data_IF_974135403106
#
_entry.id   IF_974135403106
#
_cell.length_a   1.000
_cell.length_b   1.000
_cell.length_c   1.000
_cell.angle_alpha   90.00
_cell.angle_beta   90.00
_cell.angle_gamma   90.00
#
_symmetry.space_group_name_H-M   'P 1'
#
loop_
_entity.id
_entity.type
_entity.pdbx_description
1 polymer ?
#
# COMPACT_ATOMS: atom_id res chain seq x y z
N UNK A 1 11.27 -5.74 20.55
CA UNK A 1 11.46 -6.13 18.83
C UNK A 1 13.03 -5.04 18.30
N UNK A 2 14.75 -5.94 17.92
CA UNK A 2 15.34 -4.93 17.41
C UNK A 2 14.96 -4.48 16.14
N UNK A 3 15.43 -3.07 16.05
CA UNK A 3 15.11 -2.73 14.97
C UNK A 3 16.32 -3.12 13.62
N UNK A 4 15.86 -3.88 12.21
CA UNK A 4 16.74 -3.96 11.15
C UNK A 4 15.80 -3.84 10.55
N UNK A 5 16.65 -4.35 9.01
CA UNK A 5 16.58 -4.09 7.62
C UNK A 5 15.37 -4.92 7.03
N UNK A 6 14.92 -6.14 8.14
CA UNK A 6 13.97 -7.27 7.97
C UNK A 6 12.93 -6.71 8.93
N UNK A 7 13.05 -6.61 9.99
CA UNK A 7 12.15 -6.20 10.82
C UNK A 7 11.50 -4.79 10.03
N UNK A 8 12.02 -3.64 9.95
CA UNK A 8 11.15 -2.66 9.26
C UNK A 8 10.81 -2.54 7.72
N UNK A 9 11.16 -3.60 6.84
CA UNK A 9 10.26 -4.16 5.79
C UNK A 9 9.34 -5.10 5.88
N UNK A 10 8.91 -6.10 7.12
CA UNK A 10 7.88 -6.99 7.75
C UNK A 10 6.88 -5.69 8.06
N UNK A 11 7.27 -4.75 9.17
CA UNK A 11 6.73 -3.54 9.84
C UNK A 11 6.03 -3.08 8.79
N UNK A 12 6.14 -2.37 7.71
CA UNK A 12 5.83 -1.17 6.97
C UNK A 12 4.80 -2.00 5.95
N UNK A 13 5.18 -3.23 5.58
CA UNK A 13 4.72 -4.23 4.53
C UNK A 13 2.94 -4.65 5.11
N UNK A 14 3.29 -4.93 6.79
CA UNK A 14 1.91 -5.02 7.41
C UNK A 14 1.13 -4.09 7.86
N UNK A 15 1.48 -2.58 7.92
CA UNK A 15 1.13 -1.89 8.79
C UNK A 15 0.19 -1.21 7.20
N UNK A 16 0.82 -0.84 6.35
CA UNK A 16 0.26 -0.46 4.88
C UNK A 16 -0.75 -1.11 4.56
N UNK A 17 -0.49 -2.53 4.42
CA UNK A 17 -1.37 -3.57 3.95
C UNK A 17 -2.63 -3.22 4.62
N UNK A 18 -2.83 -3.20 6.15
CA UNK A 18 -3.66 -3.16 7.16
C UNK A 18 -4.25 -1.79 7.04
N UNK A 19 -3.80 -1.00 6.56
CA UNK A 19 -4.16 0.65 6.65
C UNK A 19 -4.90 0.69 5.50
N UNK A 20 -4.78 0.10 4.23
CA UNK A 20 -5.54 -0.07 3.01
C UNK A 20 -6.60 -1.15 2.69
N UNK A 21 -6.30 -2.11 3.35
CA UNK A 21 -7.29 -2.98 3.60
C UNK A 21 -8.48 -2.63 4.27
N UNK A 22 -8.40 -2.15 5.56
CA UNK A 22 -9.49 -1.18 6.28
C UNK A 22 -9.71 0.21 5.49
N UNK A 23 -9.40 0.76 4.89
CA UNK A 23 -9.94 2.02 4.20
C UNK A 23 -11.05 1.05 3.34
N UNK A 24 -10.43 -0.11 2.28
CA UNK A 24 -11.33 -0.70 1.33
C UNK A 24 -12.73 -0.98 2.18
N UNK A 25 -13.08 -2.02 3.10
CA UNK A 25 -13.98 -1.95 3.45
C UNK A 25 -14.78 -1.22 4.22
N UNK A 26 -14.17 0.26 4.42
CA UNK A 26 -15.15 1.54 4.79
C UNK A 26 -16.67 1.76 3.91
N UNK A 27 -16.39 1.32 2.31
CA UNK A 27 -17.50 1.70 1.35
C UNK A 27 -18.07 0.79 1.06
N UNK A 28 -19.45 0.88 0.60
CA UNK A 28 -20.23 -0.43 0.58
C UNK A 28 -20.23 -0.95 -0.57
N UNK A 29 -18.58 -0.74 -1.35
CA UNK A 29 -18.80 -1.84 -2.53
C UNK A 29 -17.41 -2.58 -2.65
N UNK A 30 -17.68 -3.90 -3.10
CA UNK A 30 -16.93 -4.80 -4.04
C UNK A 30 -15.33 -6.00 -3.41
N UNK A 31 -15.68 -6.75 -4.02
CA UNK A 31 -14.19 -8.03 -3.41
C UNK A 31 -13.11 -6.55 -4.34
N UNK A 32 -12.54 -6.27 -2.95
CA UNK A 32 -10.87 -5.62 -3.75
C UNK A 32 -9.73 -6.70 -3.17
N UNK A 33 -9.04 -6.71 -4.30
CA UNK A 33 -7.74 -7.27 -4.02
C UNK A 33 -6.80 -5.98 -3.96
N UNK A 34 -5.59 -6.22 -2.63
CA UNK A 34 -4.84 -5.49 -2.62
C UNK A 34 -3.42 -6.56 -2.71
N UNK A 35 -2.33 -5.83 -3.24
CA UNK A 35 -1.10 -6.24 -3.86
C UNK A 35 -0.33 -5.36 -3.57
N UNK A 36 0.89 -5.34 -2.51
CA UNK A 36 1.78 -4.61 -2.18
C UNK A 36 3.24 -5.56 -2.47
N UNK A 37 3.93 -4.26 -2.71
CA UNK A 37 5.60 -4.52 -2.97
C UNK A 37 6.67 -3.87 -2.29
N UNK A 38 7.52 -3.93 -1.31
CA UNK A 38 8.37 -3.55 -0.68
C UNK A 38 10.02 -3.27 -2.14
N UNK A 39 9.64 -1.86 -2.37
CA UNK A 39 10.38 -1.14 -3.66
C UNK A 39 11.90 -0.95 -3.26
N UNK A 40 12.18 -0.64 -1.87
CA UNK A 40 13.48 -0.04 -1.47
C UNK A 40 13.29 -0.13 -0.10
N UNK A 41 14.84 -0.39 0.41
CA UNK A 41 14.80 -0.10 2.10
C UNK A 41 16.03 0.88 2.23
N UNK A 42 16.55 1.59 3.03
CA UNK A 42 17.68 2.57 3.08
C UNK A 42 17.83 2.84 4.55
N UNK A 43 19.20 2.13 4.63
CA UNK A 43 19.65 2.57 6.02
C UNK A 43 19.90 4.13 6.69
N UNK A 44 19.21 4.32 7.52
CA UNK A 44 19.69 5.60 8.50
C UNK A 44 20.19 5.44 9.25
N UNK A 45 21.25 6.91 10.10
CA UNK A 45 21.52 7.12 11.08
C UNK A 45 20.81 6.86 12.40
N UNK A 46 19.49 7.05 12.26
CA UNK A 46 18.21 7.29 13.08
C UNK A 46 17.02 5.76 12.97
N UNK A 47 17.44 5.05 11.70
CA UNK A 47 16.25 3.93 11.77
C UNK A 47 16.95 3.67 10.00
N UNK A 48 15.54 3.69 9.25
CA UNK A 48 15.20 3.22 7.63
C UNK A 48 14.11 4.19 6.91
N UNK A 49 14.43 4.56 6.10
CA UNK A 49 13.59 4.70 5.28
C UNK A 49 13.04 3.55 4.13
N UNK A 50 11.34 2.94 3.59
CA UNK A 50 11.32 2.28 3.32
C UNK A 50 10.61 2.59 2.30
N UNK A 51 10.08 2.36 1.18
CA UNK A 51 9.51 2.48 0.11
C UNK A 51 8.22 1.01 -0.26
N UNK A 52 7.03 2.02 -0.54
CA UNK A 52 5.76 0.29 -0.73
C UNK A 52 4.91 1.02 -1.72
N UNK A 53 5.13 0.48 -2.39
CA UNK A 53 3.93 0.52 -3.91
C UNK A 53 2.88 -0.43 -3.28
N UNK A 54 1.49 0.01 -3.36
CA UNK A 54 0.34 -0.73 -3.01
C UNK A 54 -0.37 -0.54 -4.37
N UNK A 55 -1.16 -1.42 -5.06
CA UNK A 55 -1.91 -1.47 -6.07
C UNK A 55 -3.59 -2.66 -5.87
N UNK A 56 -4.36 -1.64 -5.45
CA UNK A 56 -5.64 -2.03 -5.40
C UNK A 56 -6.58 -2.41 -6.79
N UNK A 57 -6.91 -3.80 -6.67
CA UNK A 57 -7.57 -4.42 -7.76
C UNK A 57 -8.88 -4.83 -7.40
N UNK A 58 -10.48 -4.21 -8.39
CA UNK A 58 -11.69 -4.66 -8.05
C UNK A 58 -11.99 -5.75 -9.03
N UNK A 59 -12.82 -6.57 -8.71
CA UNK A 59 -13.64 -7.97 -9.93
C UNK A 59 -14.55 -7.50 -9.95
N UNK A 60 -15.43 -6.67 -9.01
CA UNK A 60 -17.01 -6.46 -8.88
C UNK A 60 -17.18 -5.39 -10.38
N UNK A 61 -18.31 -5.95 -11.02
CA UNK A 61 -19.07 -4.75 -12.32
C UNK A 61 -19.62 -3.59 -11.46
N UNK A 62 -19.23 -2.69 -12.43
CA UNK A 62 -19.82 -1.70 -11.67
C UNK A 62 -21.58 -1.37 -11.71
N UNK A 63 -22.46 -0.45 -10.74
CA UNK A 63 -23.83 -0.61 -10.54
C UNK A 63 -24.22 -0.66 -12.16
N UNK A 64 -25.27 -1.19 -12.27
CA UNK A 64 -26.15 -0.88 -13.41
C UNK A 64 -26.52 0.37 -14.14
N UNK A 65 -25.70 1.14 -14.87
CA UNK A 65 -25.90 2.44 -15.20
C UNK A 65 -24.92 3.36 -14.79
N UNK A 66 -24.28 3.03 -14.16
CA UNK A 66 -22.43 3.82 -13.94
C UNK A 66 -21.82 4.15 -14.96
N UNK A 67 -21.48 5.33 -15.21
CA UNK A 67 -20.38 5.69 -15.97
C UNK A 67 -18.56 4.96 -15.85
N UNK A 68 -18.71 4.41 -14.73
CA UNK A 68 -17.64 3.41 -14.38
C UNK A 68 -17.17 2.57 -15.95
N UNK A 69 -16.19 2.60 -16.04
CA UNK A 69 -15.74 1.41 -16.88
C UNK A 69 -16.02 0.06 -16.30
N UNK A 70 -17.18 -1.14 -17.01
CA UNK A 70 -17.47 -2.36 -16.64
C UNK A 70 -15.85 -2.77 -16.83
N UNK A 71 -16.39 -4.28 -16.20
CA UNK A 71 -15.11 -5.17 -15.58
C UNK A 71 -14.31 -5.16 -14.58
N UNK A 72 -13.27 -5.81 -14.43
CA UNK A 72 -12.17 -5.90 -13.52
C UNK A 72 -11.13 -4.47 -13.50
N UNK A 73 -11.10 -3.57 -12.64
CA UNK A 73 -10.53 -2.89 -12.68
C UNK A 73 -8.97 -3.47 -11.88
N UNK A 74 -8.19 -3.51 -12.85
CA UNK A 74 -6.62 -4.20 -12.17
C UNK A 74 -6.19 -3.40 -11.76
N UNK A 75 -6.64 -2.15 -11.67
CA UNK A 75 -5.65 -1.11 -11.28
C UNK A 75 -6.32 0.12 -10.94
N UNK A 76 -7.29 0.08 -10.13
CA UNK A 76 -8.41 0.74 -9.09
C UNK A 76 -7.63 2.13 -8.49
N UNK A 77 -6.39 1.83 -7.90
CA UNK A 77 -5.34 2.62 -7.55
C UNK A 77 -4.02 2.23 -7.44
N UNK A 78 -2.87 2.73 -8.05
CA UNK A 78 -1.43 2.54 -7.28
C UNK A 78 -1.03 3.16 -6.74
N UNK A 79 -0.48 3.10 -5.39
CA UNK A 79 0.10 4.33 -4.74
C UNK A 79 1.31 4.16 -3.98
N UNK A 80 1.96 4.36 -3.51
CA UNK A 80 3.49 4.35 -3.22
C UNK A 80 3.68 5.62 -1.99
N UNK A 81 4.41 5.00 -0.90
CA UNK A 81 4.81 5.89 0.21
C UNK A 81 6.20 5.49 0.46
N UNK A 82 6.78 6.55 1.14
CA UNK A 82 8.07 6.44 1.86
C UNK A 82 7.49 6.57 3.64
N UNK A 83 8.01 4.91 4.24
CA UNK A 83 7.70 5.40 5.55
C UNK A 83 9.05 5.12 6.09
N UNK A 84 9.44 6.05 7.34
CA UNK A 84 10.36 6.68 8.12
C UNK A 84 10.21 6.15 9.24
N UNK A 85 11.13 4.88 9.40
CA UNK A 85 10.77 3.75 10.75
C UNK A 85 12.07 4.13 11.87
N UNK A 86 11.80 4.79 12.94
CA UNK A 86 12.66 5.00 14.20
C UNK A 86 12.39 3.70 15.08
N UNK A 87 13.03 3.72 15.91
CA UNK A 87 12.74 3.15 17.41
C UNK A 87 11.69 3.06 17.90
N UNK A 88 10.87 4.57 17.77
CA UNK A 88 10.16 5.04 18.89
C UNK A 88 9.16 6.07 17.61
N UNK A 89 9.27 6.13 16.63
CA UNK A 89 8.55 7.31 15.68
C UNK A 89 8.23 6.51 14.34
N UNK A 90 7.24 7.03 13.81
CA UNK A 90 6.95 6.06 12.58
C UNK A 90 6.49 7.84 11.76
N UNK A 91 6.98 7.79 10.35
CA UNK A 91 6.45 9.00 9.73
C UNK A 91 6.11 8.40 8.55
N UNK A 92 5.11 9.05 7.91
CA UNK A 92 4.74 8.74 6.38
C UNK A 92 4.06 9.97 4.99
N UNK A 93 5.02 9.69 4.16
CA UNK A 93 4.73 10.85 3.29
C UNK A 93 4.77 10.15 2.19
N UNK A 94 3.83 10.81 0.99
CA UNK A 94 3.33 10.49 -0.10
C UNK A 94 4.67 10.24 -1.23
N UNK A 95 5.11 9.63 -2.27
CA UNK A 95 6.32 10.00 -2.88
C UNK A 95 5.46 9.72 -4.27
N UNK A 96 6.29 9.97 -5.10
CA UNK A 96 5.95 9.56 -6.74
C UNK A 96 6.01 7.86 -7.05
N UNK A 97 4.62 7.82 -7.49
CA UNK A 97 3.91 6.26 -7.87
C UNK A 97 4.83 5.57 -8.84
N UNK A 98 5.37 4.04 -8.52
CA UNK A 98 6.18 3.31 -8.74
C UNK A 98 5.09 2.51 -9.76
N UNK A 99 6.03 1.54 -10.46
CA UNK A 99 4.77 0.67 -11.41
C UNK A 99 4.01 0.08 -10.40
N UNK A 100 2.99 -0.41 -10.38
CA UNK A 100 1.91 -1.11 -10.73
C UNK A 100 2.48 -2.61 -10.08
N UNK A 101 1.35 -3.34 -8.80
CA UNK A 101 2.07 -4.35 -8.51
C UNK A 101 0.80 -5.74 -8.40
N UNK A 102 1.05 -6.78 -9.11
CA UNK A 102 0.30 -8.03 -9.27
C UNK A 102 0.66 -9.46 -8.57
#
# INVERSE_FOLDING_TARGET
MTLNESSAREFVYEYQYRSVYNGLWQGEHTEMTLDCRIDNVTERSWGYDVVITCTGSSTTDPPAGSTATDGPISDYFTQSYRYSVSADALARETVENRDAVS
#
